data_IF_543924371346
#
_entry.id   IF_543924371346
#
_cell.length_a   1.000
_cell.length_b   1.000
_cell.length_c   1.000
_cell.angle_alpha   90.00
_cell.angle_beta   90.00
_cell.angle_gamma   90.00
#
_symmetry.space_group_name_H-M   'P 1'
#
loop_
_entity.id
_entity.type
_entity.pdbx_description
1 polymer ?
#
# COMPACT_ATOMS: atom_id res chain seq x y z
N UNK A 1 -11.09 -13.56 5.89
CA UNK A 1 -9.69 -13.33 5.69
C UNK A 1 -9.87 -11.96 6.88
N UNK A 2 -9.10 -10.90 7.49
CA UNK A 2 -9.07 -10.08 8.21
C UNK A 2 -9.18 -8.73 7.16
N UNK A 3 -9.96 -8.19 7.03
CA UNK A 3 -10.01 -6.71 6.49
C UNK A 3 -9.48 -5.99 6.52
N UNK A 4 -8.51 -5.49 5.74
CA UNK A 4 -7.62 -3.95 6.03
C UNK A 4 -7.80 -3.43 5.59
N UNK A 5 -7.91 -1.82 6.90
CA UNK A 5 -8.32 -0.85 7.46
C UNK A 5 -7.43 0.24 8.10
N UNK A 6 -7.59 1.44 8.06
CA UNK A 6 -6.59 2.17 8.72
C UNK A 6 -5.45 2.92 7.90
N UNK A 7 -4.14 2.96 8.88
CA UNK A 7 -3.60 4.19 8.10
C UNK A 7 -2.06 2.68 8.05
N UNK A 8 -1.63 3.05 6.93
CA UNK A 8 -0.57 1.65 7.06
C UNK A 8 0.61 2.31 6.61
N UNK A 9 1.61 2.36 6.76
CA UNK A 9 2.57 2.87 6.38
C UNK A 9 3.96 2.50 5.32
N UNK A 10 4.21 2.74 4.39
CA UNK A 10 4.90 2.49 3.56
C UNK A 10 6.06 2.74 3.46
N UNK A 11 6.63 1.65 3.95
CA UNK A 11 8.11 1.48 5.17
C UNK A 11 8.98 2.53 3.98
N UNK A 12 10.41 2.93 4.20
CA UNK A 12 11.70 3.27 3.91
C UNK A 12 12.50 1.65 4.51
N UNK A 13 13.44 2.20 3.28
CA UNK A 13 14.12 0.69 3.85
C UNK A 13 15.92 1.57 4.01
N UNK A 14 16.05 1.17 5.33
CA UNK A 14 16.94 1.96 5.43
C UNK A 14 18.19 1.39 5.48
N UNK A 15 19.32 2.14 5.19
CA UNK A 15 20.57 1.74 4.66
C UNK A 15 21.77 2.14 5.67
N UNK A 16 23.15 1.79 5.35
CA UNK A 16 24.53 1.58 5.95
C UNK A 16 24.65 3.46 6.05
N UNK A 17 25.32 3.82 6.05
CA UNK A 17 26.30 5.19 5.84
C UNK A 17 26.54 5.66 4.89
N UNK A 18 27.57 4.34 4.03
CA UNK A 18 28.06 3.90 2.89
C UNK A 18 26.34 4.50 1.87
N UNK A 19 25.41 3.70 1.91
CA UNK A 19 23.88 3.42 0.89
C UNK A 19 24.35 2.46 0.54
N UNK A 20 25.31 1.78 0.12
CA UNK A 20 25.32 -0.01 -0.41
C UNK A 20 24.71 -0.89 0.14
N UNK A 21 24.54 -0.79 1.67
CA UNK A 21 23.80 -2.26 2.21
C UNK A 21 22.88 -2.07 3.15
N UNK A 22 22.25 -2.71 3.09
CA UNK A 22 20.64 -2.27 3.90
C UNK A 22 20.62 -2.59 5.94
N UNK A 23 20.83 -1.95 6.33
CA UNK A 23 20.66 -1.51 7.83
C UNK A 23 19.47 -2.20 8.29
N UNK A 24 19.55 -3.65 8.44
CA UNK A 24 18.72 -4.44 9.39
C UNK A 24 18.05 -4.41 10.96
N UNK A 25 19.36 -3.78 11.75
CA UNK A 25 18.53 -3.76 12.97
C UNK A 25 17.91 -2.10 12.72
N UNK A 26 18.55 -1.07 12.14
CA UNK A 26 17.40 0.09 11.87
C UNK A 26 16.08 -0.62 11.33
N UNK A 27 16.09 -1.29 10.68
CA UNK A 27 14.29 -1.59 10.26
C UNK A 27 14.25 -2.45 11.19
N UNK A 28 14.55 -2.80 12.14
CA UNK A 28 13.94 -3.74 12.90
C UNK A 28 13.55 -3.23 13.74
N UNK A 29 14.25 -1.90 14.48
CA UNK A 29 13.71 -1.23 15.68
C UNK A 29 13.03 -0.24 14.92
N UNK A 30 12.80 0.07 13.50
CA UNK A 30 11.83 0.98 12.71
C UNK A 30 10.40 0.20 13.00
N UNK A 31 10.36 -0.96 12.26
CA UNK A 31 9.07 -2.01 12.41
C UNK A 31 8.72 -2.25 14.14
N UNK A 32 9.44 -2.24 15.11
CA UNK A 32 9.28 -2.33 16.80
C UNK A 32 8.63 -0.58 16.77
N UNK A 33 9.35 0.27 16.73
CA UNK A 33 8.89 1.83 17.00
C UNK A 33 7.33 2.14 15.98
N UNK A 34 6.91 1.78 14.97
CA UNK A 34 5.72 1.66 14.20
C UNK A 34 4.92 0.63 14.86
N UNK A 35 5.11 -0.37 15.31
CA UNK A 35 3.72 -0.91 15.89
C UNK A 35 3.74 -0.20 16.98
N UNK A 36 4.32 -0.05 18.37
CA UNK A 36 4.49 0.51 19.34
C UNK A 36 3.54 1.81 19.42
N UNK A 37 3.72 2.42 17.99
CA UNK A 37 2.99 4.05 18.07
C UNK A 37 1.49 3.82 17.17
N UNK A 38 1.27 2.72 17.35
CA UNK A 38 -0.64 2.19 16.94
C UNK A 38 -0.43 2.10 15.69
N UNK A 39 0.31 2.41 14.66
CA UNK A 39 0.46 2.33 13.24
C UNK A 39 -1.02 0.65 12.76
N UNK A 40 -1.96 0.07 12.48
CA UNK A 40 -2.52 -0.39 11.90
C UNK A 40 -1.91 -1.24 10.47
N UNK A 41 -0.90 -1.16 10.34
CA UNK A 41 -0.40 -1.62 9.10
C UNK A 41 0.74 -1.28 8.36
N UNK A 42 1.67 -2.51 7.92
CA UNK A 42 3.16 -2.17 7.16
C UNK A 42 2.85 -2.21 5.30
N UNK A 43 3.72 -1.87 4.87
CA UNK A 43 4.00 -2.11 3.15
C UNK A 43 5.57 -1.63 3.40
N UNK A 44 6.11 -3.16 3.01
CA UNK A 44 7.84 -2.86 2.53
C UNK A 44 7.72 -3.39 1.31
N UNK A 45 8.74 -2.81 0.62
CA UNK A 45 8.92 -3.25 -1.16
C UNK A 45 8.20 -1.92 -1.46
N UNK A 46 7.44 -0.29 -1.06
CA UNK A 46 6.75 0.32 -1.64
C UNK A 46 8.36 0.89 -2.71
N UNK A 47 7.21 1.99 -3.52
CA UNK A 47 8.36 3.40 -3.90
C UNK A 47 8.95 3.95 -2.52
N UNK A 48 8.40 4.25 -1.45
CA UNK A 48 9.53 4.54 -0.83
C UNK A 48 10.51 3.64 0.17
N UNK A 49 10.18 2.64 0.16
CA UNK A 49 11.22 1.68 0.09
C UNK A 49 11.95 1.11 -0.84
N UNK A 50 12.06 2.28 -1.89
CA UNK A 50 12.93 1.73 -2.99
C UNK A 50 13.19 0.94 -3.23
N UNK A 51 12.02 0.29 -3.70
CA UNK A 51 12.27 -1.39 -4.26
C UNK A 51 12.99 -1.84 -5.76
N UNK A 52 12.79 -0.56 -6.53
CA UNK A 52 13.17 -1.04 -7.71
C UNK A 52 15.25 -0.79 -7.60
N UNK A 53 15.69 -0.24 -6.25
CA UNK A 53 17.27 -0.47 -6.49
C UNK A 53 17.79 -1.40 -5.77
N UNK A 54 16.75 -2.09 -4.93
CA UNK A 54 17.29 -3.41 -4.32
C UNK A 54 17.39 -4.71 -5.47
N UNK A 55 18.05 -5.68 -5.44
CA UNK A 55 18.22 -6.72 -6.00
C UNK A 55 17.53 -7.70 -5.27
N UNK A 56 17.55 -9.44 -5.87
CA UNK A 56 16.90 -10.35 -5.79
C UNK A 56 16.81 -10.43 -4.07
N UNK A 57 17.50 -10.29 -4.04
CA UNK A 57 18.33 -11.03 -2.73
C UNK A 57 17.91 -10.33 -1.43
N UNK A 58 17.76 -9.02 -1.56
CA UNK A 58 17.85 -7.75 -0.52
C UNK A 58 16.27 -7.81 -0.59
N UNK A 59 15.90 -8.02 -1.52
CA UNK A 59 14.02 -8.10 -1.50
C UNK A 59 13.81 -9.05 -0.74
N UNK A 60 14.30 -10.28 -0.87
CA UNK A 60 13.82 -11.07 -0.13
C UNK A 60 13.98 -11.30 1.02
N UNK A 61 15.44 -10.86 1.48
CA UNK A 61 15.89 -10.75 3.12
C UNK A 61 14.78 -9.33 3.57
N UNK A 62 14.41 -8.25 2.99
CA UNK A 62 13.54 -7.23 3.24
C UNK A 62 12.14 -7.91 3.83
N UNK A 63 11.49 -8.67 2.80
CA UNK A 63 10.46 -9.46 2.93
C UNK A 63 10.68 -9.99 4.27
N UNK A 64 11.14 -10.98 3.93
CA UNK A 64 11.00 -11.86 5.10
C UNK A 64 11.27 -10.91 6.61
N UNK A 65 12.21 -10.34 6.72
CA UNK A 65 12.60 -9.07 8.26
C UNK A 65 11.41 -8.47 8.40
N UNK A 66 10.47 -8.25 7.70
CA UNK A 66 9.53 -7.61 8.12
C UNK A 66 8.78 -8.29 8.51
N UNK A 67 8.10 -9.25 7.75
CA UNK A 67 7.02 -10.07 8.18
C UNK A 67 7.82 -10.95 9.32
N UNK A 68 8.89 -11.42 9.51
CA UNK A 68 9.05 -11.94 10.64
C UNK A 68 9.33 -11.25 12.02
N UNK A 69 9.85 -9.95 11.82
CA UNK A 69 9.60 -9.00 13.20
C UNK A 69 8.14 -8.51 13.43
N UNK A 70 7.43 -8.43 12.23
CA UNK A 70 5.84 -8.03 12.53
C UNK A 70 5.46 -9.02 13.54
N UNK A 71 5.54 -10.26 13.28
CA UNK A 71 5.01 -12.09 13.77
C UNK A 71 3.58 -11.69 14.21
N UNK A 72 2.50 -10.97 13.42
CA UNK A 72 1.19 -11.07 13.08
C UNK A 72 0.71 -9.85 14.11
N UNK A 73 1.38 -8.92 15.10
CA UNK A 73 0.79 -7.84 15.27
C UNK A 73 -0.20 -7.02 14.55
N UNK A 74 0.45 -6.55 13.06
CA UNK A 74 -0.13 -5.90 12.27
C UNK A 74 0.00 -6.20 11.23
N UNK A 75 -1.57 -6.53 10.14
CA UNK A 75 -1.21 -6.84 8.88
C UNK A 75 0.31 -5.90 8.24
N UNK A 76 1.31 -6.93 7.57
CA UNK A 76 1.85 -6.73 5.98
C UNK A 76 1.29 -7.28 5.04
N UNK A 77 1.70 -6.20 4.14
CA UNK A 77 1.99 -6.24 2.19
C UNK A 77 3.10 -5.92 2.19
N UNK A 78 3.84 -6.66 1.11
CA UNK A 78 4.94 -6.40 0.35
C UNK A 78 4.30 -5.88 -1.16
N UNK A 79 5.20 -4.89 -1.32
CA UNK A 79 5.15 -4.58 -2.73
C UNK A 79 6.15 -5.54 -3.57
N UNK A 80 5.09 -5.74 -4.68
CA UNK A 80 5.73 -6.75 -5.54
C UNK A 80 5.60 -6.71 -7.26
N UNK A 81 5.40 -5.48 -7.32
CA UNK A 81 5.19 -4.66 -8.59
C UNK A 81 6.80 -5.26 -9.46
N UNK A 82 6.38 -5.28 -10.61
CA UNK A 82 7.30 -5.62 -11.72
C UNK A 82 6.92 -5.32 -13.08
N UNK A 83 7.98 -5.13 -14.22
CA UNK A 83 7.41 -4.53 -15.30
C UNK A 83 6.75 -5.59 -15.88
N UNK A 84 7.60 -7.16 -16.22
CA UNK A 84 6.79 -8.32 -16.48
C UNK A 84 5.50 -9.22 -15.70
N UNK A 85 5.01 -9.79 -16.03
CA UNK A 85 4.19 -10.45 -15.14
C UNK A 85 4.82 -11.76 -14.13
N UNK A 86 5.48 -12.14 -15.14
CA UNK A 86 6.02 -13.72 -14.33
C UNK A 86 7.02 -13.37 -12.84
N UNK A 87 7.75 -12.18 -13.11
CA UNK A 87 8.43 -11.41 -11.86
C UNK A 87 7.41 -11.40 -11.14
N UNK A 88 6.51 -10.01 -11.27
CA UNK A 88 5.46 -10.28 -10.19
C UNK A 88 4.22 -11.74 -9.48
N UNK A 89 4.74 -12.33 -10.38
CA UNK A 89 4.09 -13.18 -9.94
C UNK A 89 4.61 -14.20 -8.78
N UNK A 90 5.97 -14.63 -9.07
CA UNK A 90 7.33 -14.53 -8.57
C UNK A 90 7.23 -13.96 -6.87
N UNK A 91 7.46 -12.88 -7.65
CA UNK A 91 7.52 -12.07 -5.98
C UNK A 91 6.11 -12.28 -5.09
N UNK A 92 5.45 -12.23 -5.73
CA UNK A 92 3.74 -12.22 -4.97
C UNK A 92 3.69 -13.86 -4.42
N UNK A 93 4.17 -14.80 -4.94
CA UNK A 93 4.15 -16.22 -4.28
C UNK A 93 5.11 -16.26 -3.04
N UNK A 94 6.34 -15.56 -3.51
CA UNK A 94 7.66 -15.63 -2.82
C UNK A 94 7.02 -14.84 -1.38
N UNK A 95 6.36 -13.87 -1.58
CA UNK A 95 5.59 -13.04 -0.58
C UNK A 95 4.03 -13.56 0.33
N UNK A 96 3.75 -14.52 -0.34
CA UNK A 96 2.92 -15.21 0.33
C UNK A 96 3.56 -16.54 1.19
N UNK A 97 4.51 -17.40 0.34
CA UNK A 97 5.32 -18.50 1.68
C UNK A 97 5.70 -17.69 2.79
N UNK A 98 6.06 -16.25 2.37
CA UNK A 98 7.08 -15.62 3.52
C UNK A 98 5.73 -15.59 4.72
N UNK A 99 4.62 -15.77 4.44
CA UNK A 99 3.76 -15.25 5.34
C UNK A 99 2.70 -13.51 5.46
N UNK A 100 3.42 -12.96 3.91
CA UNK A 100 2.32 -11.74 4.08
C UNK A 100 0.99 -11.75 3.94
N UNK A 101 0.11 -10.72 4.68
CA UNK A 101 -1.03 -11.11 4.89
C UNK A 101 -2.18 -10.28 3.21
N UNK A 102 -1.24 -9.62 2.50
CA UNK A 102 -1.51 -9.21 1.25
C UNK A 102 -0.36 -8.88 0.27
N UNK A 103 -0.37 -8.77 -1.03
CA UNK A 103 0.34 -7.76 -1.87
C UNK A 103 -0.09 -6.59 -2.40
N UNK A 104 1.02 -5.76 -2.39
CA UNK A 104 0.63 -4.14 -3.22
C UNK A 104 1.67 -4.36 -4.31
N UNK A 105 0.23 -3.60 -5.53
CA UNK A 105 1.05 -4.31 -7.28
C UNK A 105 0.81 -2.98 -7.85
N UNK A 106 2.30 -2.13 -8.38
CA UNK A 106 1.68 -1.15 -9.04
C UNK A 106 2.03 -1.72 -10.52
N UNK A 107 0.79 -1.14 -11.70
CA UNK A 107 1.03 -1.86 -12.87
C UNK A 107 2.25 -1.62 -13.83
N UNK A 108 2.35 -2.49 -14.82
CA UNK A 108 4.01 -1.99 -15.23
C UNK A 108 4.07 -0.29 -15.68
N UNK A 109 5.27 0.02 -15.43
CA UNK A 109 5.36 1.62 -14.77
C UNK A 109 6.26 1.90 -16.18
N UNK A 110 7.00 1.25 -16.82
CA UNK A 110 7.72 1.81 -17.98
C UNK A 110 6.61 1.48 -19.31
N UNK A 111 5.87 0.56 -19.45
CA UNK A 111 5.29 0.24 -20.44
C UNK A 111 3.76 0.79 -20.30
N UNK A 112 3.06 0.93 -21.67
CA UNK A 112 1.66 1.66 -22.14
C UNK A 112 0.61 0.29 -22.10
N UNK A 113 0.14 -0.69 -21.00
CA UNK A 113 -0.46 -1.32 -21.83
C UNK A 113 -2.28 -1.26 -21.60
N UNK A 114 -3.05 -2.16 -22.35
CA UNK A 114 -4.18 -1.78 -22.79
C UNK A 114 -4.73 -2.33 -21.46
N UNK A 115 -5.90 -2.27 -21.48
CA UNK A 115 -7.26 -2.39 -20.48
C UNK A 115 -6.90 -3.98 -20.07
N UNK A 116 -7.50 -4.58 -21.64
CA UNK A 116 -7.00 -5.64 -21.44
C UNK A 116 -5.74 -6.90 -21.19
N UNK A 117 -4.89 -6.36 -21.63
CA UNK A 117 -3.24 -6.33 -21.19
C UNK A 117 -2.98 -6.66 -19.40
N UNK A 118 -4.20 -5.12 -19.07
CA UNK A 118 -3.88 -5.10 -17.60
C UNK A 118 -4.88 -5.93 -16.75
N UNK A 119 -6.21 -6.03 -17.39
CA UNK A 119 -6.84 -7.20 -16.75
C UNK A 119 -5.98 -8.66 -16.83
N UNK A 120 -5.85 -9.19 -17.85
CA UNK A 120 -5.16 -10.59 -17.69
C UNK A 120 -3.50 -10.44 -17.22
N UNK A 121 -2.57 -9.59 -16.46
CA UNK A 121 -1.91 -9.32 -15.91
C UNK A 121 -2.21 -9.55 -14.33
N UNK A 122 -2.90 -8.68 -14.47
CA UNK A 122 -4.03 -8.96 -12.31
C UNK A 122 -4.62 -10.59 -12.47
N UNK A 123 -4.68 -10.79 -13.31
CA UNK A 123 -5.94 -12.19 -13.57
C UNK A 123 -4.60 -13.29 -13.36
N UNK A 124 -3.75 -13.30 -14.12
CA UNK A 124 -2.59 -13.97 -13.70
C UNK A 124 -1.85 -14.43 -12.64
N UNK A 125 -1.79 -13.27 -12.08
CA UNK A 125 -1.33 -13.16 -10.71
C UNK A 125 -2.39 -13.40 -9.51
N UNK A 126 -3.06 -13.15 -9.71
CA UNK A 126 -4.40 -13.47 -9.03
C UNK A 126 -4.80 -14.95 -8.86
N UNK A 127 -4.46 -15.67 -9.70
CA UNK A 127 -4.84 -16.97 -10.19
C UNK A 127 -3.27 -17.26 -9.73
N UNK A 128 -2.27 -16.91 -9.14
CA UNK A 128 -1.38 -17.72 -8.73
C UNK A 128 -0.85 -17.82 -7.24
N UNK A 129 -1.79 -16.91 -6.54
CA UNK A 129 -1.71 -16.27 -5.08
C UNK A 129 -3.28 -16.45 -4.33
N UNK A 130 -3.25 -16.84 -2.85
CA UNK A 130 -4.42 -17.01 -2.35
C UNK A 130 -4.76 -15.72 -1.46
N UNK A 131 -3.76 -14.51 -1.10
CA UNK A 131 -3.83 -13.43 -0.34
C UNK A 131 -4.21 -12.21 -1.13
N UNK A 132 -4.93 -11.34 -0.70
CA UNK A 132 -5.69 -10.07 -1.50
C UNK A 132 -4.60 -9.38 -1.98
N UNK A 133 -4.69 -9.15 -3.24
CA UNK A 133 -4.03 -7.79 -4.06
C UNK A 133 -4.43 -6.32 -3.56
N UNK A 134 -3.66 -5.22 -3.35
CA UNK A 134 -4.11 -4.36 -3.34
C UNK A 134 -3.58 -3.27 -4.88
N UNK A 135 -4.03 -3.11 -5.90
CA UNK A 135 -4.24 -2.24 -6.67
C UNK A 135 -2.96 -1.28 -6.11
N UNK A 136 -2.02 -0.54 -7.19
CA UNK A 136 -1.52 0.86 -6.58
C UNK A 136 -1.76 1.90 -8.19
N UNK A 137 -2.27 2.71 -7.65
CA UNK A 137 -2.43 3.71 -9.20
C UNK A 137 -1.71 4.77 -8.69
N UNK A 138 -0.91 5.07 -9.35
CA UNK A 138 -0.27 5.86 -9.25
C UNK A 138 0.12 7.05 -10.91
N UNK A 139 -0.59 7.69 -11.42
CA UNK A 139 -0.16 7.90 -13.24
C UNK A 139 1.03 8.66 -13.58
N UNK A 140 1.44 9.38 -12.70
CA UNK A 140 2.36 10.44 -12.01
C UNK A 140 3.81 9.37 -12.26
N UNK A 141 3.85 8.37 -12.34
CA UNK A 141 4.92 7.18 -12.23
C UNK A 141 4.90 6.16 -12.81
N UNK A 142 3.74 5.79 -13.33
CA UNK A 142 3.62 4.25 -13.94
C UNK A 142 2.87 4.28 -15.57
N UNK A 143 3.08 5.53 -15.80
CA UNK A 143 2.49 5.29 -17.36
C UNK A 143 0.99 4.97 -17.41
N UNK A 144 0.41 4.58 -16.80
CA UNK A 144 -1.01 3.88 -16.78
C UNK A 144 -1.52 4.52 -15.79
N UNK A 145 -3.16 5.00 -15.69
CA UNK A 145 -3.75 5.49 -14.66
C UNK A 145 -5.05 4.16 -14.91
N UNK A 146 -5.29 3.60 -13.53
CA UNK A 146 -6.65 2.79 -13.30
C UNK A 146 -7.92 3.72 -12.81
N UNK A 147 -7.97 4.04 -13.99
CA UNK A 147 -9.58 4.81 -14.52
C UNK A 147 -10.17 3.94 -13.03
N UNK A 148 -11.81 4.60 -12.60
CA UNK A 148 -12.52 4.03 -11.72
C UNK A 148 -13.31 3.06 -12.62
N UNK A 149 -13.59 2.66 -13.86
CA UNK A 149 -13.64 1.72 -14.93
C UNK A 149 -13.38 0.76 -15.04
N UNK A 150 -11.89 1.13 -15.09
CA UNK A 150 -11.21 0.18 -15.27
C UNK A 150 -10.60 -0.81 -13.90
N UNK A 151 -10.50 0.20 -12.70
CA UNK A 151 -10.92 -0.74 -11.08
C UNK A 151 -11.83 -1.20 -11.32
N UNK A 152 -12.79 -0.65 -11.80
CA UNK A 152 -14.54 -1.79 -11.32
C UNK A 152 -14.00 -3.11 -12.34
N UNK A 153 -13.66 -2.90 -13.25
CA UNK A 153 -13.21 -4.30 -14.24
C UNK A 153 -12.65 -4.92 -13.72
N UNK A 154 -11.00 -4.66 -12.62
CA UNK A 154 -10.25 -5.30 -12.26
C UNK A 154 -10.60 -6.02 -10.87
N UNK A 155 -11.78 -5.39 -10.27
CA UNK A 155 -12.57 -5.52 -9.26
C UNK A 155 -13.30 -7.26 -9.38
N UNK A 156 -13.87 -7.42 -10.37
CA UNK A 156 -14.12 -8.96 -11.05
C UNK A 156 -13.20 -10.00 -10.81
N UNK A 157 -12.11 -9.41 -10.22
CA UNK A 157 -10.73 -10.67 -10.61
C UNK A 157 -11.11 -11.03 -8.71
N UNK A 158 -11.30 -12.75 -8.22
CA UNK A 158 -11.19 -13.05 -7.04
C UNK A 158 -10.12 -12.20 -6.59
N UNK A 159 -9.88 -12.44 -5.78
CA UNK A 159 -8.81 -11.63 -4.01
C UNK A 159 -8.20 -9.97 -4.59
N UNK A 160 -8.44 -9.63 -5.87
CA UNK A 160 -8.64 -7.98 -6.27
C UNK A 160 -9.39 -7.23 -5.50
N UNK A 161 -8.93 -6.56 -4.16
CA UNK A 161 -10.11 -6.56 -2.76
C UNK A 161 -9.43 -4.88 -2.81
N UNK A 162 -8.21 -4.35 -3.10
CA UNK A 162 -7.76 -3.19 -2.54
C UNK A 162 -7.17 -2.54 -3.48
N UNK A 163 -7.56 -0.81 -3.11
CA UNK A 163 -6.90 -0.21 -4.40
C UNK A 163 -6.10 0.74 -3.03
N UNK A 164 -5.25 1.11 -3.71
CA UNK A 164 -4.09 2.86 -3.23
C UNK A 164 -4.25 3.23 -4.26
N UNK A 165 -5.34 4.53 -4.32
CA UNK A 165 -5.64 6.10 -5.23
C UNK A 165 -4.88 6.95 -4.60
N UNK A 166 -3.76 7.37 -5.16
CA UNK A 166 -2.30 7.88 -5.40
C UNK A 166 -2.62 9.25 -6.77
N UNK A 167 -3.85 9.57 -7.34
CA UNK A 167 -4.01 10.30 -8.47
C UNK A 167 -4.30 12.16 -7.82
N UNK A 168 -4.35 12.46 -6.58
CA UNK A 168 -4.48 13.21 -6.19
C UNK A 168 -6.13 14.11 -5.98
N UNK A 169 -7.16 13.43 -7.44
CA UNK A 169 -8.13 13.40 -7.45
C UNK A 169 -9.26 12.74 -6.41
N UNK A 170 -9.38 13.63 -5.61
CA UNK A 170 -10.19 12.36 -4.42
C UNK A 170 -12.03 12.10 -4.58
N UNK A 171 -12.24 12.62 -5.89
CA UNK A 171 -13.56 12.38 -6.00
C UNK A 171 -13.56 10.89 -6.57
N UNK A 172 -12.11 10.15 -7.23
CA UNK A 172 -12.18 9.16 -7.69
C UNK A 172 -12.32 7.84 -6.44
N UNK A 173 -12.09 8.18 -5.19
CA UNK A 173 -12.03 7.62 -4.27
C UNK A 173 -13.90 7.61 -4.05
N UNK A 174 -14.38 8.14 -4.11
CA UNK A 174 -16.40 8.14 -4.35
C UNK A 174 -16.69 7.58 -5.93
N UNK A 175 -16.02 7.42 -6.51
CA UNK A 175 -16.63 6.66 -7.58
C UNK A 175 -15.95 5.34 -7.71
N UNK A 176 -15.22 5.08 -7.29
CA UNK A 176 -14.69 3.84 -7.08
C UNK A 176 -15.49 3.00 -6.21
N UNK A 177 -15.54 3.45 -4.70
CA UNK A 177 -16.32 3.07 -3.99
C UNK A 177 -18.11 2.91 -4.50
N UNK A 178 -18.53 3.66 -5.55
CA UNK A 178 -19.88 3.75 -6.14
C UNK A 178 -20.06 2.57 -6.88
N UNK A 179 -18.63 2.02 -8.20
CA UNK A 179 -18.95 1.88 -8.96
C UNK A 179 -18.67 0.34 -9.00
N UNK A 180 -17.35 -0.48 -7.53
CA UNK A 180 -17.05 -1.87 -6.97
C UNK A 180 -18.35 -2.15 -5.70
N UNK A 181 -18.71 -1.49 -5.46
CA UNK A 181 -19.49 -1.62 -4.26
C UNK A 181 -18.48 -2.10 -2.93
N UNK A 182 -19.06 -3.20 -2.41
CA UNK A 182 -18.13 -4.18 -1.66
C UNK A 182 -16.85 -5.11 -2.07
N UNK A 183 -16.82 -5.12 -3.39
CA UNK A 183 -16.19 -5.66 -3.99
C UNK A 183 -14.30 -4.87 -3.69
N UNK A 184 -14.17 -3.69 -3.47
CA UNK A 184 -13.20 -2.53 -2.99
C UNK A 184 -13.03 -2.15 -2.21
N UNK A 185 -12.02 -2.03 -1.32
CA UNK A 185 -11.92 -1.03 -0.26
C UNK A 185 -10.72 -0.18 -0.68
N UNK A 186 -10.82 1.23 -0.55
CA UNK A 186 -10.07 2.19 -1.01
C UNK A 186 -9.21 2.62 -0.38
N UNK A 187 -7.53 2.99 -0.23
CA UNK A 187 -6.71 3.60 0.53
C UNK A 187 -6.54 4.87 -0.03
N UNK A 188 -6.23 5.80 0.76
CA UNK A 188 -6.17 7.18 0.37
C UNK A 188 -4.33 6.82 -0.05
N UNK A 189 -3.84 7.18 -0.98
CA UNK A 189 -2.17 7.33 -1.18
C UNK A 189 -1.53 9.02 -0.87
N UNK A 190 -1.79 9.69 -1.61
CA UNK A 190 -1.56 11.32 -1.69
C UNK A 190 -2.21 12.10 -0.55
N UNK A 191 -3.59 12.03 -1.01
CA UNK A 191 -4.72 13.08 0.02
C UNK A 191 -5.43 12.08 0.57
N UNK A 192 -5.35 11.42 1.86
CA UNK A 192 -5.21 10.64 2.56
C UNK A 192 -6.71 10.81 3.57
N UNK A 193 -6.29 12.04 4.26
CA UNK A 193 -7.56 12.59 5.19
C UNK A 193 -8.68 13.11 4.13
N UNK A 194 -8.63 13.69 3.25
CA UNK A 194 -9.48 14.00 2.08
C UNK A 194 -10.34 12.40 1.35
N UNK A 195 -9.50 11.04 1.25
CA UNK A 195 -10.15 10.19 0.90
C UNK A 195 -10.80 9.63 2.16
N UNK A 196 -10.47 9.68 3.06
CA UNK A 196 -11.57 9.05 4.80
C UNK A 196 -12.32 10.08 4.67
N UNK A 197 -12.43 11.77 4.32
CA UNK A 197 -13.96 11.88 3.82
C UNK A 197 -14.54 11.72 2.88
N UNK A 198 -14.55 11.35 1.82
CA UNK A 198 -14.96 10.48 0.46
C UNK A 198 -15.22 9.02 0.62
N UNK A 199 -15.40 8.35 1.81
CA UNK A 199 -15.52 7.29 2.52
C UNK A 199 -14.03 5.97 2.11
N UNK A 200 -12.84 6.44 1.80
CA UNK A 200 -11.68 5.85 2.20
C UNK A 200 -12.04 4.90 3.61
N UNK A 201 -11.14 3.61 3.56
CA UNK A 201 -11.49 2.82 4.97
C UNK A 201 -9.86 3.01 5.40
N UNK A 202 -9.14 3.23 4.15
CA UNK A 202 -7.49 3.55 4.62
C UNK A 202 -6.83 3.92 3.87
N UNK A 203 -5.48 4.75 4.50
CA UNK A 203 -4.49 5.58 3.59
C UNK A 203 -2.96 4.85 4.14
N UNK A 204 -2.38 4.87 2.94
CA UNK A 204 -1.17 4.18 2.77
C UNK A 204 -0.33 5.64 2.31
N UNK A 205 0.28 5.68 3.77
CA UNK A 205 0.78 7.14 4.58
C UNK A 205 2.80 7.19 3.97
N UNK A 206 2.88 7.98 3.56
CA UNK A 206 4.92 8.24 3.52
C UNK A 206 4.63 9.06 4.68
N UNK A 207 4.15 10.03 5.38
CA UNK A 207 4.28 10.73 6.29
C UNK A 207 3.83 9.89 7.50
N UNK A 208 3.16 8.61 7.69
CA UNK A 208 3.58 7.52 9.22
C UNK A 208 5.24 7.44 9.35
N UNK A 209 6.20 7.64 8.73
CA UNK A 209 7.52 7.02 8.45
C UNK A 209 7.92 8.16 10.02
N UNK A 210 7.52 9.05 10.24
CA UNK A 210 8.28 9.93 10.91
C UNK A 210 6.59 10.38 12.06
N UNK A 211 6.02 10.16 11.73
CA UNK A 211 4.23 10.89 12.84
C UNK A 211 3.68 9.27 13.22
N UNK A 212 4.01 8.12 13.11
CA UNK A 212 2.74 7.25 12.86
C UNK A 212 1.70 7.51 14.00
N UNK A 213 1.90 7.88 15.28
CA UNK A 213 0.95 7.78 16.41
C UNK A 213 -0.69 9.35 15.47
N UNK A 214 0.45 10.40 15.06
CA UNK A 214 -1.02 11.18 14.52
C UNK A 214 -1.72 10.02 13.31
N UNK A 215 -0.97 9.38 12.47
CA UNK A 215 -1.22 9.21 11.29
C UNK A 215 -2.37 7.83 11.63
N UNK A 216 -2.29 7.31 12.50
CA UNK A 216 -3.29 6.30 13.25
C UNK A 216 -4.41 7.24 13.90
N UNK A 217 -3.98 8.20 14.78
CA UNK A 217 -5.25 9.32 15.52
C UNK A 217 -6.21 9.43 13.95
N UNK A 218 -5.43 9.93 13.27
CA UNK A 218 -6.25 10.81 12.22
C UNK A 218 -7.22 9.58 11.58
N UNK A 219 -6.98 8.64 11.35
CA UNK A 219 -7.73 7.53 11.16
C UNK A 219 -9.25 7.28 11.81
N UNK A 220 -8.68 7.56 13.27
CA UNK A 220 -9.77 6.75 14.35
C UNK A 220 -10.90 7.83 14.12
N UNK A 221 -10.36 9.12 14.60
CA UNK A 221 -11.00 10.21 14.73
C UNK A 221 -12.04 10.67 13.15
N UNK A 222 -11.30 10.14 11.71
CA UNK A 222 -12.23 10.42 10.99
C UNK A 222 -13.18 9.36 10.46
N UNK A 223 -12.72 7.83 10.93
CA UNK A 223 -13.45 6.80 10.15
C UNK A 223 -14.03 6.34 11.15
N UNK A 224 -13.60 6.21 12.43
CA UNK A 224 -14.17 5.54 13.59
C UNK A 224 -14.99 6.04 14.30
N UNK A 225 -14.25 7.36 15.06
CA UNK A 225 -15.12 8.11 16.24
C UNK A 225 -15.81 9.24 15.68
N UNK A 226 -15.79 9.61 13.97
CA UNK A 226 -16.59 10.68 13.17
C UNK A 226 -16.60 12.08 13.90
N UNK A 227 -15.31 12.07 14.62
CA UNK A 227 -14.97 13.41 14.85
C UNK A 227 -14.08 14.58 14.36
N UNK A 228 -15.03 14.50 13.53
CA UNK A 228 -14.01 15.52 12.55
C UNK A 228 -12.92 16.91 12.83
N UNK A 229 -13.68 17.77 14.07
CA UNK A 229 -13.12 18.86 13.96
C UNK A 229 -11.88 18.72 15.04
N UNK A 230 -11.67 17.99 15.58
CA UNK A 230 -10.21 16.96 16.42
C UNK A 230 -9.73 16.81 14.87
N UNK A 231 -10.11 15.84 14.19
CA UNK A 231 -9.06 14.98 12.68
C UNK A 231 -8.86 16.36 12.56
N UNK A 232 -9.76 17.37 12.13
CA UNK A 232 -9.21 18.43 10.89
C UNK A 232 -7.91 19.24 12.03
N UNK A 233 -7.96 19.12 13.43
CA UNK A 233 -6.68 19.98 14.27
C UNK A 233 -5.61 19.12 13.69
N UNK A 234 -5.80 18.08 14.00
CA UNK A 234 -4.78 16.96 13.77
C UNK A 234 -3.67 17.23 12.69
N UNK A 235 -4.80 16.61 11.65
CA UNK A 235 -4.64 17.18 10.22
C UNK A 235 -3.42 18.45 9.78
N UNK A 236 -4.16 19.41 10.14
CA UNK A 236 -3.39 20.83 10.46
C UNK A 236 -1.72 20.92 10.71
N UNK A 237 -2.11 19.93 11.77
CA UNK A 237 -0.65 20.24 12.50
C UNK A 237 0.21 18.83 11.48
N UNK A 238 0.01 17.91 10.97
CA UNK A 238 1.27 17.45 10.07
C UNK A 238 0.91 17.48 8.91
N UNK A 239 0.44 18.51 7.92
CA UNK A 239 0.16 19.11 6.93
C UNK A 239 1.61 19.38 6.36
N UNK A 240 2.41 20.15 6.87
CA UNK A 240 3.42 21.08 6.66
C UNK A 240 4.43 19.82 6.51
N UNK A 241 4.15 18.50 6.17
CA UNK A 241 5.19 17.09 6.11
C UNK A 241 4.84 16.30 5.13
N UNK A 242 3.52 16.27 4.90
CA UNK A 242 2.92 15.96 3.85
C UNK A 242 3.18 16.63 2.65
N UNK A 243 3.31 18.02 2.48
CA UNK A 243 3.26 19.09 1.58
C UNK A 243 5.24 18.36 0.67
#
# INVERSE_FOLDING_TARGET
MKKFRGTFTVMITPFSGDGFKINFDSLEKFIDWQIRQGIHGLIGLGSTGEFLSLNEEERYNVSKRIIDRTDGKVPVLIGTGAENTWDVIRYSREAELLGADGVMIIPPFYSTPTENELFNHFKKVADSISIPIMLYNNPATANVDLTPDIVKHLSEIDNVSYIKESTMDVTRVRDIIRLCEDKMTVFGGIMGYESFLNGALGWVAVGSNIMPSEFAKLFKLSVINKNIDEARSIYKNIFPIIE
#
